data_IF_180955925032
#
_entry.id   IF_180955925032
#
_cell.length_a   1.000
_cell.length_b   1.000
_cell.length_c   1.000
_cell.angle_alpha   90.00
_cell.angle_beta   90.00
_cell.angle_gamma   90.00
#
_symmetry.space_group_name_H-M   'P 1'
#
loop_
_entity.id
_entity.type
_entity.pdbx_description
1 polymer ?
#
# COMPACT_ATOMS: atom_id res chain seq x y z
N UNK A 1 -15.02 10.40 12.94
CA UNK A 1 -14.37 8.95 12.72
C UNK A 1 -13.83 8.47 11.17
N UNK A 2 -12.53 8.52 11.27
CA UNK A 2 -12.23 8.04 9.65
C UNK A 2 -11.93 6.75 9.67
N UNK A 3 -12.01 6.00 10.53
CA UNK A 3 -11.95 4.62 10.55
C UNK A 3 -10.14 4.08 10.53
N UNK A 4 -9.50 4.88 10.85
CA UNK A 4 -7.80 4.90 10.17
C UNK A 4 -7.12 4.65 11.41
N UNK A 5 -6.13 3.70 11.55
CA UNK A 5 -5.33 3.81 12.66
C UNK A 5 -5.03 4.98 13.82
N UNK A 6 -5.37 5.04 15.02
CA UNK A 6 -5.12 6.76 15.44
C UNK A 6 -6.47 7.15 15.34
N UNK A 7 -7.39 7.15 14.78
CA UNK A 7 -8.72 7.98 14.78
C UNK A 7 -9.60 6.55 14.68
N UNK A 8 -9.64 5.57 15.45
CA UNK A 8 -11.21 4.67 15.73
C UNK A 8 -12.07 4.93 16.87
N UNK A 9 -13.00 4.78 16.59
CA UNK A 9 -14.24 4.42 17.66
C UNK A 9 -13.84 3.47 19.06
N UNK A 10 -14.04 3.46 20.26
CA UNK A 10 -14.27 2.52 20.86
C UNK A 10 -14.85 1.04 20.36
N UNK A 11 -16.05 1.59 19.57
CA UNK A 11 -16.78 0.19 19.04
C UNK A 11 -16.02 -0.34 18.16
N UNK A 12 -15.25 0.31 16.81
CA UNK A 12 -14.38 0.43 16.09
C UNK A 12 -13.61 -0.45 16.15
N UNK A 13 -12.88 0.12 17.66
CA UNK A 13 -11.96 -0.87 18.34
C UNK A 13 -11.79 -2.01 18.66
N UNK A 14 -13.20 -2.47 19.03
CA UNK A 14 -13.28 -3.70 19.65
C UNK A 14 -14.06 -4.30 18.49
N UNK A 15 -14.12 -4.23 17.55
CA UNK A 15 -14.37 -5.23 16.34
C UNK A 15 -13.32 -5.36 16.03
N UNK A 16 -12.44 -4.40 15.38
CA UNK A 16 -10.96 -4.68 15.15
C UNK A 16 -9.98 -5.62 16.36
N UNK A 17 -10.17 -5.50 17.29
CA UNK A 17 -10.07 -6.40 18.67
C UNK A 17 -10.67 -8.11 18.07
N UNK A 18 -11.50 -8.07 17.94
CA UNK A 18 -12.30 -9.37 17.66
C UNK A 18 -12.27 -10.12 16.58
N UNK A 19 -11.99 -9.01 15.03
CA UNK A 19 -11.89 -9.38 14.02
C UNK A 19 -10.03 -10.41 13.97
N UNK A 20 -9.32 -9.63 14.91
CA UNK A 20 -7.77 -10.33 14.89
C UNK A 20 -7.45 -11.45 15.39
N UNK A 21 -8.42 -11.76 16.15
CA UNK A 21 -8.60 -12.90 16.86
C UNK A 21 -9.24 -14.15 16.02
N UNK A 22 -10.44 -13.87 15.40
CA UNK A 22 -10.82 -14.88 14.39
C UNK A 22 -10.25 -14.85 13.02
N UNK A 23 -9.40 -14.01 12.53
CA UNK A 23 -8.66 -14.41 11.15
C UNK A 23 -6.93 -14.92 11.56
N UNK A 24 -6.66 -14.92 12.66
CA UNK A 24 -5.66 -15.08 13.56
C UNK A 24 -4.34 -16.35 12.95
N UNK A 25 -5.78 -17.36 12.22
CA UNK A 25 -5.42 -18.54 11.56
C UNK A 25 -4.74 -18.17 10.26
N UNK A 26 -5.28 -17.32 9.41
CA UNK A 26 -5.69 -17.11 8.10
C UNK A 26 -3.82 -15.82 8.24
N UNK A 27 -3.80 -15.12 9.19
CA UNK A 27 -2.74 -13.68 9.28
C UNK A 27 -1.25 -14.67 9.51
N UNK A 28 -1.17 -16.32 9.93
CA UNK A 28 -0.36 -16.68 10.24
C UNK A 28 0.47 -17.24 9.04
N UNK A 29 -0.52 -17.00 7.23
CA UNK A 29 0.10 -17.68 6.40
C UNK A 29 0.17 -15.93 6.13
N UNK A 30 0.00 -15.06 6.39
CA UNK A 30 0.64 -13.87 6.00
C UNK A 30 1.83 -12.98 6.83
N UNK A 31 3.07 -12.94 5.92
CA UNK A 31 4.00 -12.43 6.97
C UNK A 31 3.94 -10.48 7.09
N UNK A 32 2.84 -10.20 6.70
CA UNK A 32 2.98 -8.78 6.46
C UNK A 32 0.93 -8.17 7.24
N UNK A 33 0.71 -8.86 8.17
CA UNK A 33 -0.56 -8.70 8.99
C UNK A 33 -0.57 -7.07 9.36
N UNK A 34 -0.80 -6.08 9.29
CA UNK A 34 -1.06 -5.17 10.17
C UNK A 34 -2.32 -4.45 10.52
N UNK A 35 -2.43 -4.02 11.61
CA UNK A 35 -3.61 -3.53 11.69
C UNK A 35 -4.20 -2.36 10.86
N UNK A 36 -3.17 -1.83 10.08
CA UNK A 36 -3.99 -1.19 8.85
C UNK A 36 -4.75 -1.89 7.77
N UNK A 37 -4.13 -3.63 7.19
CA UNK A 37 -4.41 -4.41 6.76
C UNK A 37 -5.97 -4.76 7.08
N UNK A 38 -6.22 -5.31 8.42
CA UNK A 38 -7.44 -5.70 8.83
C UNK A 38 -8.53 -4.29 9.00
N UNK A 39 -7.96 -3.39 8.92
CA UNK A 39 -8.89 -1.85 8.90
C UNK A 39 -9.46 -2.06 7.16
N UNK A 40 -8.56 -2.68 6.61
CA UNK A 40 -8.96 -2.35 4.91
C UNK A 40 -9.90 -2.90 4.67
N UNK A 41 -10.39 -4.64 5.28
CA UNK A 41 -11.09 -4.83 5.16
C UNK A 41 -12.60 -4.85 6.01
N UNK A 42 -12.12 -4.51 6.95
CA UNK A 42 -13.76 -3.81 8.08
C UNK A 42 -13.61 -2.47 7.21
N UNK A 43 -13.25 -1.62 6.92
CA UNK A 43 -13.82 0.01 6.59
C UNK A 43 -14.61 -1.20 4.95
N UNK A 44 -14.34 -1.87 4.11
CA UNK A 44 -14.81 -2.28 2.82
C UNK A 44 -16.49 -2.83 3.44
N UNK A 45 -16.51 -3.15 4.29
CA UNK A 45 -17.83 -4.15 4.87
C UNK A 45 -18.62 -3.27 6.26
N UNK A 46 -18.53 -1.63 6.57
CA UNK A 46 -18.94 -1.35 7.37
C UNK A 46 -18.46 -1.74 8.82
N UNK A 47 -17.20 -2.33 8.99
CA UNK A 47 -17.19 -2.82 10.34
C UNK A 47 -18.17 -4.28 10.81
N UNK A 48 -18.98 -4.90 9.69
CA UNK A 48 -19.39 -6.43 9.77
C UNK A 48 -18.47 -7.26 9.85
N UNK A 49 -18.28 -8.33 11.05
CA UNK A 49 -17.15 -9.04 11.37
C UNK A 49 -17.41 -10.57 10.14
N UNK A 50 -18.34 -10.85 10.49
CA UNK A 50 -18.51 -11.85 9.32
C UNK A 50 -18.08 -12.00 7.87
N UNK A 51 -18.84 -10.59 7.45
CA UNK A 51 -19.08 -10.11 5.86
C UNK A 51 -17.18 -9.86 5.78
N UNK A 52 -16.68 -9.26 6.72
CA UNK A 52 -14.95 -8.90 6.39
C UNK A 52 -14.55 -10.35 6.39
N UNK A 53 -14.47 -11.24 7.49
CA UNK A 53 -13.72 -12.53 7.42
C UNK A 53 -14.46 -13.14 6.12
N UNK A 54 -15.25 -13.47 5.51
CA UNK A 54 -15.76 -14.36 3.94
C UNK A 54 -15.09 -13.39 3.04
N UNK A 55 -14.67 -12.18 3.23
CA UNK A 55 -14.44 -11.26 2.17
C UNK A 55 -12.45 -11.60 2.42
N UNK A 56 -12.13 -11.73 3.25
CA UNK A 56 -10.36 -12.25 3.75
C UNK A 56 -10.00 -13.29 3.22
N UNK A 57 -11.07 -14.56 3.52
CA UNK A 57 -10.64 -15.87 3.06
C UNK A 57 -11.35 -16.41 1.76
N UNK A 58 -12.08 -15.61 0.85
CA UNK A 58 -11.99 -15.77 -0.48
C UNK A 58 -10.69 -14.42 -1.46
N UNK A 59 -10.48 -13.86 -0.68
CA UNK A 59 -8.87 -13.04 -1.09
C UNK A 59 -7.53 -14.16 -1.18
N UNK A 60 -7.69 -14.74 -0.05
CA UNK A 60 -6.70 -15.77 0.42
C UNK A 60 -6.85 -16.80 -0.87
N UNK A 61 -7.81 -17.15 -1.39
CA UNK A 61 -8.16 -18.51 -2.36
C UNK A 61 -7.85 -17.58 -3.18
N UNK A 62 -8.30 -16.11 -4.14
CA UNK A 62 -7.34 -16.02 -5.17
C UNK A 62 -6.24 -15.43 -5.24
N UNK A 63 -5.58 -15.18 -3.86
CA UNK A 63 -4.17 -15.17 -3.96
C UNK A 63 -3.53 -16.50 -4.80
N UNK A 64 -3.57 -17.78 -3.88
CA UNK A 64 -3.39 -18.99 -4.53
C UNK A 64 -3.38 -19.23 -5.89
N UNK A 65 -4.89 -18.91 -6.00
CA UNK A 65 -5.23 -19.22 -7.55
C UNK A 65 -4.86 -18.74 -8.35
N UNK A 66 -3.98 -17.02 -8.43
CA UNK A 66 -3.53 -16.42 -9.00
C UNK A 66 -1.96 -16.46 -9.22
N UNK A 67 -1.51 -17.19 -8.04
CA UNK A 67 -0.23 -17.13 -7.55
C UNK A 67 0.70 -15.52 -7.05
N UNK A 68 -0.37 -14.76 -7.07
CA UNK A 68 0.28 -13.46 -6.23
C UNK A 68 1.69 -13.30 -5.45
N UNK A 69 2.05 -14.73 -5.10
CA UNK A 69 3.14 -14.38 -4.59
C UNK A 69 4.37 -14.32 -5.16
N UNK A 70 4.15 -15.11 -6.67
CA UNK A 70 4.72 -14.88 -7.59
C UNK A 70 4.88 -14.07 -8.77
N UNK A 71 4.06 -12.81 -8.53
CA UNK A 71 3.36 -12.02 -9.45
C UNK A 71 4.82 -10.94 -9.70
N UNK A 72 5.82 -10.92 -9.26
CA UNK A 72 7.09 -9.78 -9.62
C UNK A 72 7.66 -10.45 -10.64
N UNK A 73 7.73 -12.37 -10.96
CA UNK A 73 8.29 -13.21 -11.78
C UNK A 73 7.70 -13.04 -12.78
N UNK A 74 6.22 -13.17 -13.04
CA UNK A 74 5.08 -12.92 -13.93
C UNK A 74 5.76 -12.17 -14.68
N UNK A 75 6.18 -12.64 -16.40
CA UNK A 75 6.29 -11.62 -17.70
C UNK A 75 4.76 -11.69 -18.31
N UNK A 76 4.49 -10.54 -18.28
CA UNK A 76 2.92 -10.38 -19.53
C UNK A 76 3.47 -10.93 -20.63
N UNK A 77 2.71 -11.77 -21.42
CA UNK A 77 2.70 -12.11 -22.67
C UNK A 77 2.85 -10.74 -23.60
N UNK A 78 4.02 -10.63 -24.22
CA UNK A 78 3.80 -9.49 -25.89
C UNK A 78 2.89 -9.55 -26.91
N UNK A 79 1.53 -9.07 -26.42
CA UNK A 79 0.58 -8.67 -27.31
C UNK A 79 1.32 -7.61 -28.23
N UNK A 80 1.24 -8.11 -29.34
CA UNK A 80 1.84 -6.93 -30.63
C UNK A 80 1.06 -6.17 -30.55
N UNK A 81 1.02 -4.53 -29.96
CA UNK A 81 0.32 -3.69 -29.76
C UNK A 81 -0.04 -3.23 -31.29
N UNK A 82 -0.79 -4.06 -31.88
CA UNK A 82 -1.52 -3.21 -33.10
C UNK A 82 -2.99 -2.29 -32.53
N UNK A 83 -2.74 -1.12 -31.90
CA UNK A 83 -3.35 -0.39 -32.26
C UNK A 83 -4.04 0.42 -33.67
N UNK A 84 -5.12 -0.15 -33.86
CA UNK A 84 -5.92 -0.04 -35.39
C UNK A 84 -5.97 1.28 -35.39
N UNK A 85 -5.31 1.84 -35.05
CA UNK A 85 -5.45 3.85 -35.45
C UNK A 85 -4.04 4.35 -35.44
N UNK A 86 -3.50 4.17 -36.61
CA UNK A 86 -2.81 5.18 -37.09
C UNK A 86 -3.40 6.47 -37.17
N UNK A 87 -2.89 7.18 -36.29
CA UNK A 87 -3.07 8.97 -36.25
C UNK A 87 -1.03 8.89 -35.96
N UNK A 88 -0.72 10.07 -36.42
CA UNK A 88 0.64 10.67 -36.83
C UNK A 88 1.28 10.92 -35.46
N UNK A 89 2.35 10.18 -34.95
CA UNK A 89 3.04 9.99 -34.21
C UNK A 89 3.56 11.08 -33.57
N UNK A 90 3.25 11.69 -32.86
CA UNK A 90 4.01 12.45 -31.64
C UNK A 90 4.53 11.50 -30.26
N UNK A 91 6.15 11.29 -30.48
CA UNK A 91 6.85 10.98 -29.29
C UNK A 91 6.64 11.36 -27.60
N UNK A 92 5.91 9.38 -27.57
CA UNK A 92 6.38 9.38 -26.49
C UNK A 92 7.04 7.77 -26.65
N UNK A 93 8.44 7.30 -26.67
CA UNK A 93 8.41 5.89 -26.75
C UNK A 93 9.59 6.71 -25.24
N UNK A 94 9.15 6.24 -24.18
CA UNK A 94 10.32 6.63 -23.18
C UNK A 94 10.86 5.15 -23.50
N UNK A 95 11.90 5.07 -23.55
CA UNK A 95 13.37 3.60 -23.92
C UNK A 95 13.32 3.70 -22.08
N UNK A 96 13.38 2.58 -21.76
CA UNK A 96 13.63 1.84 -20.82
C UNK A 96 15.01 2.36 -19.80
N UNK A 97 14.09 2.80 -18.82
CA UNK A 97 15.08 3.42 -17.35
C UNK A 97 15.62 1.87 -16.39
N UNK A 98 16.30 1.32 -16.87
CA UNK A 98 16.86 0.08 -16.28
C UNK A 98 18.77 0.37 -16.57
N UNK A 99 19.53 0.29 -15.32
CA UNK A 99 20.40 0.39 -14.89
C UNK A 99 22.26 1.06 -15.63
N UNK A 100 22.17 2.00 -15.49
CA UNK A 100 23.81 2.10 -15.23
C UNK A 100 24.24 2.59 -14.18
N UNK A 101 24.91 1.84 -12.92
CA UNK A 101 26.00 2.00 -12.45
C UNK A 101 27.35 3.07 -12.74
N UNK A 102 27.06 4.04 -11.88
CA UNK A 102 28.07 3.46 -10.47
C UNK A 102 28.51 5.05 -9.66
N UNK A 103 28.97 4.60 -8.25
CA UNK A 103 29.06 5.62 -7.06
C UNK A 103 30.56 6.40 -7.32
N UNK A 104 30.57 7.48 -6.81
CA UNK A 104 31.97 8.15 -6.57
C UNK A 104 31.28 9.46 -5.45
N UNK A 105 31.48 9.57 -4.01
CA UNK A 105 32.23 10.34 -3.34
C UNK A 105 32.14 11.57 -3.72
N UNK A 106 32.23 12.73 -2.89
CA UNK A 106 32.76 13.68 -2.34
C UNK A 106 31.91 15.10 -1.56
N UNK A 107 31.92 14.39 0.02
CA UNK A 107 31.83 16.02 0.94
C UNK A 107 31.53 17.28 0.30
N UNK A 108 30.97 17.91 1.30
CA UNK A 108 31.22 19.45 2.32
C UNK A 108 30.24 20.55 1.02
N UNK A 109 29.64 21.09 2.44
CA UNK A 109 30.02 22.45 2.55
C UNK A 109 28.64 23.26 3.31
N UNK A 110 28.53 23.82 4.46
CA UNK A 110 27.72 24.58 4.57
C UNK A 110 26.19 25.23 4.53
N UNK A 111 25.24 24.92 5.85
CA UNK A 111 24.95 25.81 6.64
C UNK A 111 24.54 26.68 6.02
N UNK A 112 22.85 26.96 6.66
CA UNK A 112 22.18 28.32 7.25
C UNK A 112 21.11 27.90 8.03
N UNK A 113 21.06 27.77 9.13
CA UNK A 113 19.43 27.75 9.85
C UNK A 113 18.85 29.10 9.81
N UNK A 114 17.45 28.94 9.32
CA UNK A 114 17.14 29.93 9.97
C UNK A 114 15.70 30.23 10.70
N UNK A 115 16.15 30.10 11.81
CA UNK A 115 15.05 29.89 13.12
C UNK A 115 14.23 31.09 13.41
N UNK A 116 12.90 30.54 13.06
CA UNK A 116 11.90 31.83 13.25
C UNK A 116 11.89 32.31 15.01
N UNK A 117 11.75 33.53 15.82
CA UNK A 117 11.83 33.75 16.54
C UNK A 117 10.38 34.32 16.85
N UNK A 118 9.51 33.31 17.53
CA UNK A 118 8.32 34.26 18.51
C UNK A 118 8.71 35.36 19.48
N UNK A 119 7.86 36.04 19.49
CA UNK A 119 8.13 37.13 20.29
C UNK A 119 6.60 37.21 21.52
N UNK A 120 7.56 36.90 22.94
CA UNK A 120 6.94 36.87 23.72
C UNK A 120 5.74 37.98 24.20
N UNK A 121 4.73 37.39 24.75
CA UNK A 121 3.77 37.92 25.94
C UNK A 121 4.20 38.69 27.30
N UNK A 122 3.55 39.66 27.55
CA UNK A 122 3.65 40.45 29.07
C UNK A 122 2.66 41.66 28.83
N UNK A 123 1.53 41.90 29.76
CA UNK A 123 1.42 41.33 30.78
C UNK A 123 0.10 42.39 31.34
#
# INVERSE_FOLDING_TARGET
>A
MSGQVGDLSPSQEKSLAQFRVNVQDVLSALSNADDSFLLRWLRARSFDLQKSEDMLRKHMEFRKQQDLDNILAWQPPEHPCTFPYSGPTSRICLPKLLDSCAPSSTQDGMRSQRSTQGHKTHG
#
